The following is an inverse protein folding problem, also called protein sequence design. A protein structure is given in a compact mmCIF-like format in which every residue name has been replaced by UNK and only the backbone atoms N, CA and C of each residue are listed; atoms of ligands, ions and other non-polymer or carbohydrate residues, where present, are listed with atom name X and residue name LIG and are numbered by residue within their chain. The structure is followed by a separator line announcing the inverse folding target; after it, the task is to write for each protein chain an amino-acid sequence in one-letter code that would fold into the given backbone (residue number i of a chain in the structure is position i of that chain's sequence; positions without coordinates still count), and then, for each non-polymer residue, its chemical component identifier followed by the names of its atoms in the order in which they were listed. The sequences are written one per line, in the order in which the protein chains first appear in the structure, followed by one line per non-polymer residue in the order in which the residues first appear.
data_IF_371827253649
#
_entry.id   IF_371827253649
#
_cell.length_a   1.000
_cell.length_b   1.000
_cell.length_c   1.000
_cell.angle_alpha   90.00
_cell.angle_beta   90.00
_cell.angle_gamma   90.00
#
_symmetry.space_group_name_H-M   'P 1'
#
loop_
_entity.id
_entity.type
_entity.pdbx_description
1 polymer ?
#
# COMPACT_ATOMS: atom_id res chain seq x y z
N UNK A 1 5.85 -12.24 -9.49
CA UNK A 1 6.47 -12.22 -8.34
C UNK A 1 6.13 -12.79 -7.19
N UNK A 2 7.12 -13.09 -6.05
CA UNK A 2 6.73 -13.75 -4.46
C UNK A 2 6.94 -13.10 -4.19
N UNK A 3 5.69 -12.58 -2.84
CA UNK A 3 6.13 -11.94 -1.55
C UNK A 3 5.70 -12.97 -0.16
N UNK A 4 6.02 -12.70 0.48
CA UNK A 4 6.01 -13.10 2.26
C UNK A 4 5.16 -12.06 2.88
N UNK A 5 4.33 -12.30 3.60
CA UNK A 5 3.47 -11.18 4.34
C UNK A 5 3.25 -12.10 5.64
N UNK A 6 4.08 -10.84 6.25
CA UNK A 6 3.90 -11.37 7.62
C UNK A 6 3.18 -10.43 8.66
N UNK A 7 2.27 -11.25 9.20
CA UNK A 7 0.95 -10.48 9.78
C UNK A 7 -0.02 -10.25 8.66
N UNK A 8 -1.14 -11.27 9.20
CA UNK A 8 -2.03 -11.40 8.45
C UNK A 8 -3.53 -10.71 9.05
N UNK A 9 -3.18 -9.77 9.77
CA UNK A 9 -4.36 -8.76 10.62
C UNK A 9 -5.55 -8.08 8.88
N UNK A 10 -6.27 -7.23 9.52
CA UNK A 10 -7.09 -6.34 8.69
C UNK A 10 -5.91 -5.85 7.50
N UNK A 11 -4.80 -5.29 7.41
CA UNK A 11 -4.15 -4.23 6.51
C UNK A 11 -3.28 -5.67 5.18
N UNK A 12 -2.74 -6.45 6.24
CA UNK A 12 -1.93 -7.91 5.87
C UNK A 12 -2.71 -9.09 4.96
N UNK A 13 -3.86 -9.09 5.28
CA UNK A 13 -4.93 -9.99 4.60
C UNK A 13 -5.50 -9.42 3.45
N UNK A 14 -5.77 -8.13 3.06
CA UNK A 14 -6.53 -7.48 1.70
C UNK A 14 -5.13 -7.09 0.88
N UNK A 15 -3.94 -6.96 1.77
CA UNK A 15 -2.88 -6.77 0.36
C UNK A 15 -2.33 -8.48 0.10
N UNK A 16 -3.05 -9.40 0.98
CA UNK A 16 -2.28 -10.56 0.34
C UNK A 16 -3.34 -11.08 -0.81
N UNK A 17 -4.37 -10.75 -0.50
CA UNK A 17 -5.56 -10.61 -1.56
C UNK A 17 -5.49 -10.62 -2.95
N UNK A 18 -5.55 -9.08 -2.66
CA UNK A 18 -5.05 -8.09 -3.62
C UNK A 18 -3.98 -8.54 -4.80
N UNK A 19 -2.53 -8.99 -4.14
CA UNK A 19 -1.43 -9.16 -4.81
C UNK A 19 -1.59 -10.42 -5.12
N UNK A 20 -2.38 -11.47 -4.76
CA UNK A 20 -2.84 -12.97 -5.46
C UNK A 20 -4.17 -12.74 -6.05
N UNK A 21 -4.72 -11.77 -6.53
CA UNK A 21 -5.84 -11.76 -7.07
C UNK A 21 -4.84 -11.36 -8.81
N UNK A 22 -4.35 -10.34 -8.57
CA UNK A 22 -2.94 -9.85 -9.36
C UNK A 22 -1.84 -11.17 -10.29
N UNK A 23 -2.09 -12.46 -9.62
CA UNK A 23 -1.58 -13.93 -10.21
C UNK A 23 -0.08 -13.54 -9.60
N UNK A 24 0.53 -13.10 -8.38
CA UNK A 24 1.36 -12.88 -7.90
C UNK A 24 1.45 -13.94 -6.75
N UNK A 25 2.62 -15.03 -6.25
CA UNK A 25 2.89 -15.58 -5.62
C UNK A 25 2.99 -15.27 -4.32
N UNK A 26 1.78 -15.35 -3.38
CA UNK A 26 1.56 -14.97 -2.16
C UNK A 26 1.76 -15.92 -0.72
N UNK A 27 2.54 -15.94 -0.20
CA UNK A 27 3.07 -16.66 1.31
C UNK A 27 2.48 -15.83 2.50
N UNK A 28 1.68 -16.03 3.44
CA UNK A 28 0.49 -15.18 4.42
C UNK A 28 1.57 -15.85 5.84
N UNK A 29 1.73 -15.05 6.29
CA UNK A 29 2.76 -15.63 8.16
C UNK A 29 1.69 -15.09 9.40
N UNK A 30 1.26 -16.01 10.15
CA UNK A 30 0.50 -15.31 11.22
C UNK A 30 0.58 -16.49 12.68
N UNK A 31 0.95 -15.71 13.52
CA UNK A 31 0.71 -16.40 14.79
C UNK A 31 -0.81 -17.13 15.15
N UNK A 32 -2.04 -16.33 14.55
CA UNK A 32 -3.19 -16.78 14.93
C UNK A 32 -3.54 -17.65 13.44
N UNK A 33 -4.08 -18.68 14.01
CA UNK A 33 -4.76 -19.88 12.91
C UNK A 33 -5.73 -18.92 11.98
N UNK A 34 -6.77 -18.55 13.34
CA UNK A 34 -8.23 -18.56 12.18
C UNK A 34 -7.78 -17.10 11.15
N UNK A 35 -6.54 -16.17 11.43
CA UNK A 35 -6.34 -16.05 10.21
C UNK A 35 -5.72 -16.27 9.20
N UNK A 36 -4.31 -17.33 9.44
CA UNK A 36 -4.37 -17.95 8.16
C UNK A 36 -5.25 -18.85 7.76
N UNK A 37 -6.51 -19.55 8.31
CA UNK A 37 -7.12 -20.58 7.75
C UNK A 37 -8.21 -19.15 6.72
N UNK A 38 -8.95 -18.43 6.76
CA UNK A 38 -9.62 -16.92 6.06
C UNK A 38 -8.73 -17.03 4.71
N UNK A 39 -7.12 -17.24 4.62
CA UNK A 39 -6.65 -16.65 3.37
C UNK A 39 -5.92 -18.18 2.83
N UNK A 40 -6.08 -19.21 3.48
CA UNK A 40 -5.20 -20.19 3.19
C UNK A 40 -5.79 -20.71 1.29
N UNK A 41 -7.22 -20.69 1.21
CA UNK A 41 -7.77 -20.74 -0.64
C UNK A 41 -7.44 -19.74 -1.20
N UNK A 42 -6.58 -18.59 -0.81
CA UNK A 42 -6.64 -17.19 -1.38
C UNK A 42 -5.73 -16.99 -1.59
N UNK A 43 -4.83 -17.61 -1.44
CA UNK A 43 -3.06 -17.06 -1.76
C UNK A 43 -2.46 -18.48 -1.66
N UNK A 44 -1.40 -18.20 -2.29
CA UNK A 44 -0.49 -19.90 -2.74
C UNK A 44 -0.30 -20.58 -1.58
N UNK A 45 0.45 -20.34 -0.66
CA UNK A 45 0.74 -20.68 0.89
C UNK A 45 0.51 -19.99 1.89
N UNK A 46 0.25 -20.58 3.18
CA UNK A 46 0.47 -19.88 4.18
C UNK A 46 0.84 -20.74 5.65
N UNK A 47 1.35 -20.16 6.53
CA UNK A 47 2.00 -20.66 7.64
C UNK A 47 1.54 -20.04 8.60
N UNK A 48 1.41 -20.96 10.20
CA UNK A 48 1.11 -20.34 11.13
C UNK A 48 2.37 -20.83 12.32
N UNK A 49 2.79 -19.90 12.20
CA UNK A 49 4.27 -19.31 13.00
C UNK A 49 4.83 -18.10 13.55
N UNK A 50 5.17 -17.90 14.49
CA UNK A 50 6.24 -17.06 15.52
C UNK A 50 7.44 -16.53 14.63
N UNK A 51 7.16 -15.19 13.40
CA UNK A 51 8.08 -14.50 13.08
C UNK A 51 9.20 -14.36 13.77
N UNK A 52 9.14 -13.89 14.76
CA UNK A 52 10.11 -13.32 15.98
C UNK A 52 10.78 -14.16 16.44
N UNK A 53 10.49 -15.39 15.82
CA UNK A 53 11.69 -17.00 16.56
C UNK A 53 12.30 -16.95 15.27
N UNK A 54 13.64 -17.17 15.71
CA UNK A 54 14.63 -17.28 14.35
C UNK A 54 14.73 -18.01 13.55
N UNK A 55 14.19 -19.51 14.64
CA UNK A 55 14.42 -21.03 14.03
C UNK A 55 13.17 -20.94 13.17
N UNK A 56 11.95 -20.26 13.59
CA UNK A 56 10.27 -20.52 13.29
C UNK A 56 10.42 -19.72 11.75
N UNK A 57 11.25 -18.54 11.73
CA UNK A 57 11.59 -17.63 10.74
C UNK A 57 11.93 -18.38 9.71
N UNK A 58 13.46 -19.11 9.75
CA UNK A 58 13.90 -19.90 9.07
C UNK A 58 13.35 -20.89 7.97
N UNK A 59 12.03 -21.33 8.25
CA UNK A 59 11.24 -21.98 7.82
C UNK A 59 10.62 -21.33 5.96
N UNK A 60 10.82 -19.96 6.10
CA UNK A 60 10.55 -19.62 4.83
C UNK A 60 11.35 -19.40 4.03
N UNK A 61 11.00 -19.56 2.80
CA UNK A 61 11.90 -19.53 1.81
C UNK A 61 12.24 -18.03 1.44
N UNK A 62 13.27 -17.83 2.63
CA UNK A 62 13.62 -15.99 2.61
C UNK A 62 14.50 -15.58 1.46
N UNK A 63 15.79 -16.51 0.70
CA UNK A 63 16.36 -16.55 -0.13
C UNK A 63 15.45 -16.84 -2.05
N UNK A 64 14.49 -17.13 -1.85
CA UNK A 64 13.71 -17.08 -2.94
C UNK A 64 12.28 -15.99 -3.09
N UNK A 65 12.66 -15.06 -2.03
CA UNK A 65 11.44 -14.55 -2.31
C UNK A 65 11.94 -12.75 -2.67
N UNK A 66 10.98 -12.31 -3.72
CA UNK A 66 11.17 -10.84 -4.20
C UNK A 66 11.28 -9.96 -2.90
N UNK A 67 10.05 -9.81 -2.67
CA UNK A 67 9.58 -8.70 -1.62
C UNK A 67 9.09 -9.50 -0.04
N UNK A 68 9.29 -8.77 0.69
CA UNK A 68 8.79 -9.67 2.58
C UNK A 68 8.15 -8.32 2.88
N UNK A 69 6.92 -8.18 3.47
CA UNK A 69 6.45 -6.93 3.56
C UNK A 69 5.81 -7.59 5.08
N UNK A 70 6.30 -6.41 6.60
CA UNK A 70 5.35 -6.99 7.62
C UNK A 70 4.87 -6.07 7.81
N UNK A 71 3.61 -6.86 8.23
CA UNK A 71 2.09 -5.76 8.20
C UNK A 71 1.90 -5.82 9.98
N UNK A 72 2.75 -6.26 10.53
CA UNK A 72 2.10 -6.18 11.88
C UNK A 72 1.77 -5.02 12.77
N UNK A 73 1.02 -4.69 13.04
CA UNK A 73 0.35 -3.41 13.88
C UNK A 73 0.44 -3.92 15.14
N UNK A 74 0.00 -4.43 16.11
CA UNK A 74 -0.68 -4.99 17.24
C UNK A 74 0.63 -5.07 17.91
N UNK A 75 1.55 -5.36 17.74
CA UNK A 75 2.76 -5.08 18.38
C UNK A 75 4.18 -4.74 17.91
N UNK A 76 4.39 -3.27 18.15
CA UNK A 76 5.61 -2.72 18.35
C UNK A 76 7.46 -3.80 18.08
N UNK A 77 6.90 -4.66 19.05
CA UNK A 77 8.43 -5.18 19.75
C UNK A 77 8.57 -6.44 18.81
N UNK A 78 7.01 -6.84 18.17
CA UNK A 78 7.26 -7.97 17.28
C UNK A 78 7.66 -7.20 15.89
N UNK A 79 7.24 -6.41 15.29
CA UNK A 79 7.61 -5.62 14.34
C UNK A 79 8.78 -5.16 14.04
N UNK A 80 9.36 -4.75 14.92
CA UNK A 80 10.85 -4.36 14.75
C UNK A 80 11.86 -5.65 15.02
N UNK A 81 11.67 -6.59 15.74
CA UNK A 81 11.89 -7.85 15.76
C UNK A 81 12.16 -8.41 14.72
N UNK A 82 10.87 -8.73 14.09
CA UNK A 82 10.67 -9.68 12.77
C UNK A 82 11.89 -8.96 11.59
N UNK A 83 11.50 -7.27 11.65
CA UNK A 83 12.37 -6.34 10.52
C UNK A 83 13.75 -7.01 10.80
N UNK A 84 14.55 -6.88 12.06
CA UNK A 84 15.71 -7.39 12.53
C UNK A 84 16.27 -8.53 11.89
N UNK A 85 15.34 -9.39 12.06
CA UNK A 85 15.98 -10.79 11.58
C UNK A 85 15.91 -11.55 10.18
N UNK A 86 15.03 -10.23 9.73
CA UNK A 86 14.85 -10.13 7.94
C UNK A 86 16.41 -9.74 7.50
N UNK A 87 16.67 -8.44 8.21
CA UNK A 87 17.61 -8.29 7.63
C UNK A 87 18.81 -8.80 7.76
N UNK A 88 19.32 -9.34 9.25
CA UNK A 88 20.40 -10.65 9.88
C UNK A 88 20.03 -11.88 8.64
N UNK A 89 18.90 -11.88 8.13
CA UNK A 89 18.71 -13.69 7.15
C UNK A 89 18.95 -13.04 5.38
N UNK A 90 19.54 -11.31 5.36
CA UNK A 90 20.17 -11.31 4.00
C UNK A 90 18.70 -11.09 3.41
N UNK A 91 17.54 -10.69 3.39
CA UNK A 91 16.26 -10.09 2.76
C UNK A 91 16.42 -9.02 2.46
N UNK A 92 16.54 -8.34 0.79
CA UNK A 92 17.01 -7.61 0.14
C UNK A 92 15.90 -6.36 0.47
N UNK A 93 14.48 -7.30 -0.17
CA UNK A 93 13.25 -6.14 -0.23
C UNK A 93 12.50 -6.39 1.00
N UNK A 94 12.63 -5.16 2.39
CA UNK A 94 11.69 -5.42 3.03
C UNK A 94 11.03 -3.89 3.02
N UNK A 95 9.47 -3.71 3.14
CA UNK A 95 8.60 -3.27 3.15
C UNK A 95 7.60 -3.42 4.56
N UNK A 96 7.63 -2.48 5.74
CA UNK A 96 7.42 -2.54 7.01
C UNK A 96 6.02 -1.45 7.30
N UNK A 97 5.35 -1.95 7.57
CA UNK A 97 3.75 -0.90 8.25
C UNK A 97 4.25 -0.24 9.85
N UNK A 98 4.37 0.78 9.15
CA UNK A 98 4.47 1.53 11.02
C UNK A 98 3.03 2.20 11.31
N UNK A 99 3.00 2.09 12.89
CA UNK A 99 1.29 2.18 13.51
C UNK A 99 1.38 3.64 13.88
N UNK A 100 2.34 4.48 14.22
CA UNK A 100 2.71 5.70 14.94
C UNK A 100 3.87 5.86 14.10
N UNK A 101 4.20 7.63 14.59
CA UNK A 101 5.64 8.32 14.20
C UNK A 101 6.66 7.87 14.97
N UNK A 102 6.99 7.30 16.39
CA UNK A 102 8.07 6.39 16.76
C UNK A 102 8.26 5.55 16.65
N UNK A 103 7.22 4.04 15.80
CA UNK A 103 7.18 3.21 15.04
C UNK A 103 8.06 3.77 13.67
N UNK A 104 7.88 4.62 13.15
CA UNK A 104 8.15 5.30 12.03
C UNK A 104 9.70 5.11 11.90
N UNK A 105 10.26 6.47 12.58
CA UNK A 105 11.55 6.49 13.41
C UNK A 105 12.57 5.71 13.31
N UNK A 106 11.72 4.72 14.51
CA UNK A 106 12.85 3.17 14.52
C UNK A 106 12.56 2.48 13.30
N UNK A 107 11.76 2.23 12.39
CA UNK A 107 12.08 1.77 11.04
C UNK A 107 12.88 1.98 10.27
N UNK A 108 12.89 3.71 10.12
CA UNK A 108 13.79 4.46 9.48
C UNK A 108 15.48 3.71 9.56
N UNK A 109 15.77 3.66 10.93
CA UNK A 109 16.97 3.25 11.17
C UNK A 109 17.50 1.95 10.54
N UNK A 110 16.68 1.08 9.90
CA UNK A 110 16.74 -0.09 8.90
C UNK A 110 17.00 0.17 7.56
N UNK A 111 17.13 1.05 7.07
CA UNK A 111 17.09 1.50 5.83
C UNK A 111 16.25 0.23 4.59
N UNK A 112 14.71 0.38 4.93
CA UNK A 112 13.72 -0.36 4.60
C UNK A 112 13.54 0.39 2.84
N UNK A 113 12.98 -0.91 2.11
CA UNK A 113 12.51 0.05 0.77
C UNK A 113 11.22 1.11 0.94
N UNK A 114 10.69 0.55 1.85
CA UNK A 114 9.65 1.56 1.83
C UNK A 114 9.00 1.40 3.60
N UNK A 115 8.35 2.28 4.26
CA UNK A 115 7.31 2.53 5.39
C UNK A 115 6.12 2.70 5.20
N UNK A 116 5.10 1.71 5.51
CA UNK A 116 3.80 2.22 4.87
C UNK A 116 3.15 2.79 6.33
N UNK A 117 2.46 3.41 5.97
CA UNK A 117 1.54 4.18 6.60
C UNK A 117 0.21 4.36 6.58
N UNK A 118 -0.67 3.18 6.27
CA UNK A 118 -1.70 2.99 5.45
C UNK A 118 -2.71 3.61 6.10
N UNK A 119 -3.01 4.13 7.27
CA UNK A 119 -4.02 4.58 8.37
C UNK A 119 -4.10 6.38 8.11
N UNK A 120 -2.68 6.66 7.83
CA UNK A 120 -2.31 8.50 7.18
C UNK A 120 -2.76 8.79 5.93
N UNK A 121 -1.87 7.94 4.82
CA UNK A 121 -2.30 7.61 3.71
C UNK A 121 -3.69 7.39 3.35
N UNK A 122 -4.83 6.76 3.94
CA UNK A 122 -6.03 6.48 3.53
C UNK A 122 -6.53 8.07 4.38
N UNK A 123 -6.31 8.61 5.38
CA UNK A 123 -6.79 10.12 6.18
C UNK A 123 -6.95 10.99 4.73
N UNK A 124 -5.60 10.96 5.07
CA UNK A 124 -4.72 12.15 3.26
C UNK A 124 -5.77 12.27 2.39
N UNK A 125 -6.28 11.10 2.05
CA UNK A 125 -6.96 10.52 0.84
C UNK A 125 -8.37 10.57 1.16
N UNK A 126 -8.86 11.02 2.13
CA UNK A 126 -10.49 10.96 2.43
C UNK A 126 -10.69 12.75 2.34
N UNK A 127 -9.61 13.44 3.53
CA UNK A 127 -9.57 14.51 3.32
C UNK A 127 -9.45 15.24 2.18
N UNK A 128 -8.58 15.27 1.29
CA UNK A 128 -9.10 15.29 0.09
C UNK A 128 -9.75 15.25 -1.19
N UNK A 129 -10.49 14.05 -0.81
CA UNK A 129 -11.97 14.06 -1.20
C UNK A 129 -12.98 14.82 -0.88
N UNK A 130 -13.19 14.98 0.68
CA UNK A 130 -14.47 15.69 1.02
C UNK A 130 -13.79 17.37 0.96
N UNK A 131 -12.70 17.68 0.98
CA UNK A 131 -12.39 19.02 0.55
C UNK A 131 -12.80 19.51 -0.95
N UNK A 132 -12.49 18.77 -2.10
CA UNK A 132 -12.95 19.31 -3.34
C UNK A 132 -14.36 19.17 -3.44
N UNK A 133 -15.23 18.44 -2.75
CA UNK A 133 -16.92 18.12 -2.73
C UNK A 133 -17.20 17.63 -4.18
N UNK A 134 -15.87 16.51 -4.43
CA UNK A 134 -16.24 16.05 -5.79
C UNK A 134 -15.78 14.38 -5.78
N UNK A 135 -16.29 14.20 -6.52
CA UNK A 135 -15.54 12.63 -6.47
C UNK A 135 -14.55 12.48 -7.47
N UNK A 136 -13.44 12.68 -6.90
CA UNK A 136 -12.03 13.00 -7.70
C UNK A 136 -11.09 11.25 -7.37
N UNK A 137 -10.51 10.96 -8.39
CA UNK A 137 -9.68 10.14 -8.08
C UNK A 137 -8.58 11.29 -8.42
N UNK A 138 -7.64 10.52 -7.16
CA UNK A 138 -6.26 11.81 -7.42
C UNK A 138 -4.81 10.42 -7.25
N UNK A 139 -4.07 11.14 -7.76
CA UNK A 139 -2.67 10.27 -7.32
C UNK A 139 -1.47 11.76 -7.49
N UNK A 140 -1.10 11.23 -6.48
CA UNK A 140 0.25 12.28 -5.80
C UNK A 140 1.75 11.83 -6.79
N UNK A 141 1.76 12.77 -7.14
CA UNK A 141 3.36 13.00 -7.81
C UNK A 141 4.34 12.73 -6.98
N UNK A 142 4.43 14.20 -6.27
CA UNK A 142 5.18 14.65 -5.47
C UNK A 142 4.78 15.45 -4.21
N UNK A 143 5.49 16.29 -3.15
CA UNK A 143 4.72 17.13 -2.41
C UNK A 143 3.66 18.05 -3.04
N UNK A 144 3.74 18.62 -4.41
CA UNK A 144 2.97 19.79 -4.89
C UNK A 144 2.55 19.58 -6.12
N UNK A 145 2.82 18.04 -6.43
CA UNK A 145 2.18 18.08 -7.83
C UNK A 145 1.06 16.77 -7.73
N UNK A 146 0.17 16.69 -8.41
CA UNK A 146 -1.17 15.80 -8.48
C UNK A 146 -1.76 15.75 -9.93
N UNK A 147 -2.06 14.37 -10.05
CA UNK A 147 -2.99 14.19 -11.39
C UNK A 147 -4.57 13.83 -10.81
N UNK A 148 -5.75 14.38 -10.74
CA UNK A 148 -6.39 14.26 -10.68
C UNK A 148 -7.38 13.88 -11.79
N UNK A 149 -8.18 13.20 -11.25
CA UNK A 149 -9.78 12.77 -12.75
C UNK A 149 -10.80 12.96 -11.86
N UNK A 150 -11.74 14.07 -12.71
CA UNK A 150 -13.23 14.79 -11.68
C UNK A 150 -13.92 14.84 -12.89
N UNK A 151 -14.96 14.49 -12.16
CA UNK A 151 -16.33 15.23 -13.12
C UNK A 151 -16.75 16.11 -13.57
N UNK A 152 -16.86 16.98 -14.89
CA UNK A 152 -16.95 17.81 -14.75
C UNK A 152 -18.06 18.86 -14.38
N UNK A 153 -18.22 19.82 -13.73
CA UNK A 153 -19.12 20.30 -13.21
C UNK A 153 -20.28 20.97 -14.32
N UNK A 154 -21.94 20.76 -13.80
CA UNK A 154 -22.70 21.31 -14.85
C UNK A 154 -22.44 22.68 -15.20
N UNK A 155 -22.16 23.76 -14.69
CA UNK A 155 -21.99 24.79 -15.29
C UNK A 155 -20.44 24.81 -15.97
N UNK A 156 -19.71 23.95 -16.73
CA UNK A 156 -18.57 23.64 -17.93
C UNK A 156 -19.36 23.29 -18.85
N UNK A 157 -20.36 22.69 -18.47
CA UNK A 157 -20.99 22.25 -20.11
C UNK A 157 -21.33 22.73 -21.02
N UNK A 158 -20.66 22.80 -22.15
CA UNK A 158 -21.01 23.32 -23.58
C UNK A 158 -20.14 24.55 -23.57
N UNK A 159 -19.46 24.80 -22.40
CA UNK A 159 -17.90 25.45 -23.05
C UNK A 159 -16.66 24.84 -23.77
N UNK A 160 -15.90 25.44 -24.76
CA UNK A 160 -14.66 24.78 -24.67
C UNK A 160 -13.53 24.32 -23.61
N UNK A 161 -12.84 23.81 -24.15
CA UNK A 161 -11.69 23.51 -22.49
C UNK A 161 -10.80 24.90 -22.81
N UNK A 162 -10.47 25.09 -24.04
CA UNK A 162 -9.63 26.51 -24.47
C UNK A 162 -10.34 27.62 -23.75
N UNK A 163 -11.42 27.73 -23.40
CA UNK A 163 -12.42 29.02 -22.66
C UNK A 163 -12.62 28.98 -21.25
N UNK A 164 -12.42 27.93 -20.07
CA UNK A 164 -12.45 27.88 -19.08
C UNK A 164 -11.38 28.57 -18.37
N UNK A 165 -10.19 29.04 -18.94
CA UNK A 165 -8.91 29.46 -17.84
C UNK A 165 -8.45 28.89 -16.81
N UNK A 166 -8.79 27.21 -16.90
CA UNK A 166 -8.63 26.71 -15.65
C UNK A 166 -6.63 26.61 -15.47
N UNK A 167 -6.28 26.84 -16.67
CA UNK A 167 -4.48 27.00 -15.93
C UNK A 167 -4.82 28.27 -15.24
N UNK A 168 -4.69 29.50 -15.66
CA UNK A 168 -4.50 30.29 -14.63
C UNK A 168 -5.03 30.95 -13.84
N UNK A 169 -5.93 30.18 -13.30
CA UNK A 169 -7.34 30.83 -12.64
C UNK A 169 -7.29 29.72 -11.49
N UNK A 170 -6.96 28.28 -11.50
CA UNK A 170 -6.39 27.47 -10.34
C UNK A 170 -5.32 26.77 -10.95
N UNK A 171 -4.50 27.48 -11.47
CA UNK A 171 -2.81 26.37 -11.72
C UNK A 171 -2.97 24.78 -12.38
N UNK A 172 -4.39 24.74 -13.15
CA UNK A 172 -4.23 23.03 -13.55
C UNK A 172 -4.14 23.10 -14.52
N UNK A 173 -2.95 22.49 -15.13
CA UNK A 173 -2.64 21.57 -16.20
C UNK A 173 -3.85 20.17 -16.58
N UNK A 174 -4.79 20.91 -17.76
CA UNK A 174 -5.77 19.53 -18.34
C UNK A 174 -5.11 18.88 -19.07
N UNK A 175 -4.62 17.45 -18.68
CA UNK A 175 -3.79 16.45 -19.28
C UNK A 175 -4.92 15.63 -20.51
N UNK A 176 -6.27 15.62 -20.11
CA UNK A 176 -6.93 14.62 -20.97
C UNK A 176 -8.17 15.18 -20.88
N UNK A 177 -9.56 14.72 -21.54
CA UNK A 177 -10.46 14.80 -21.26
C UNK A 177 -11.58 13.01 -21.45
N UNK A 178 -12.07 12.74 -20.63
CA UNK A 178 -12.70 11.30 -20.62
C UNK A 178 -14.33 11.15 -20.87
N UNK A 179 -14.62 10.92 -22.08
CA UNK A 179 -16.23 10.54 -22.14
C UNK A 179 -16.21 9.24 -22.36
N UNK A 180 -16.81 8.72 -21.64
CA UNK A 180 -17.24 7.15 -21.76
C UNK A 180 -15.83 6.36 -21.48
N UNK A 181 -15.32 5.40 -22.69
CA UNK A 181 -14.23 4.50 -22.65
C UNK A 181 -12.87 5.69 -23.60
N UNK A 182 -13.40 6.87 -24.19
CA UNK A 182 -12.98 7.25 -25.11
C UNK A 182 -11.93 8.16 -24.62
N UNK A 183 -10.62 8.47 -24.51
CA UNK A 183 -9.78 9.70 -24.05
C UNK A 183 -9.55 10.82 -25.19
N UNK A 184 -9.49 12.12 -24.92
CA UNK A 184 -9.18 13.02 -26.25
C UNK A 184 -8.31 13.89 -25.43
N UNK A 185 -6.79 14.12 -25.91
CA UNK A 185 -6.14 14.69 -25.35
C UNK A 185 -5.89 16.22 -25.88
#
# INVERSE_FOLDING_TARGET
MKYIIIGLGNYGSVLAEELSALGHEVIGVDTNERRVDVLKDKIATSFIIDATDEQSLSVLPLKDVDVVIVAIGENFGASIRVVALLKKNGVKHIYARAVDEVHKTVLEAFNLDSILTPEEEAARSLVQLLDLHVNVESFEIDEEHYVMKFKLPGSFVGYKVSDLSLEKEFNIKIIALVKGCLLYT
#
